data_IF_664693189200
#
_entry.id   IF_664693189200
#
_cell.length_a   1.000
_cell.length_b   1.000
_cell.length_c   1.000
_cell.angle_alpha   90.00
_cell.angle_beta   90.00
_cell.angle_gamma   90.00
#
_symmetry.space_group_name_H-M   'P 1'
#
loop_
_entity.id
_entity.type
_entity.pdbx_description
1 polymer ?
#
# COMPACT_ATOMS: atom_id res chain seq x y z
N UNK A 1 -20.12 42.07 64.11
CA UNK A 1 -18.94 41.28 64.69
C UNK A 1 -18.47 40.08 63.55
N UNK A 2 -17.50 40.71 62.77
CA UNK A 2 -16.50 40.79 62.20
C UNK A 2 -15.94 39.27 61.97
N UNK A 3 -15.61 38.69 61.20
CA UNK A 3 -14.39 38.03 60.51
C UNK A 3 -14.31 37.87 59.00
N UNK A 4 -13.88 38.38 58.24
CA UNK A 4 -12.95 38.28 57.08
C UNK A 4 -12.19 36.63 56.89
N UNK A 5 -11.96 36.39 56.32
CA UNK A 5 -10.77 35.03 56.09
C UNK A 5 -10.88 35.09 54.40
N UNK A 6 -10.22 34.89 53.71
CA UNK A 6 -9.15 35.00 53.22
C UNK A 6 -9.22 34.17 51.66
N UNK A 7 -9.48 34.79 50.38
CA UNK A 7 -9.12 33.87 49.42
C UNK A 7 -7.91 33.54 49.31
N UNK A 8 -7.45 31.94 48.89
CA UNK A 8 -5.98 31.37 48.67
C UNK A 8 -5.91 31.26 47.26
N UNK A 9 -5.55 31.63 46.53
CA UNK A 9 -5.22 31.36 44.58
C UNK A 9 -4.38 30.45 44.64
N UNK A 10 -4.96 29.41 43.90
CA UNK A 10 -4.29 28.48 43.80
C UNK A 10 -4.24 27.55 42.39
N UNK A 11 -3.31 28.59 41.36
CA UNK A 11 -2.84 28.23 40.03
C UNK A 11 -2.37 26.96 39.94
N UNK A 12 -3.05 25.38 39.66
CA UNK A 12 -2.94 24.30 39.17
C UNK A 12 -2.09 25.18 37.57
N UNK A 13 -0.89 24.82 37.79
CA UNK A 13 0.14 24.78 36.39
C UNK A 13 -0.35 23.39 35.92
N UNK A 14 -1.47 23.23 34.61
CA UNK A 14 -1.43 22.17 34.47
C UNK A 14 0.09 21.74 33.01
N UNK A 15 0.90 20.76 33.26
CA UNK A 15 1.99 20.32 32.75
C UNK A 15 1.37 19.50 31.04
N UNK A 16 1.93 19.97 30.65
CA UNK A 16 1.96 19.54 29.04
C UNK A 16 1.75 17.90 29.75
N UNK A 17 1.16 17.04 28.50
CA UNK A 17 0.81 15.52 28.50
C UNK A 17 1.44 15.20 27.19
N UNK A 18 2.77 14.41 27.85
CA UNK A 18 3.24 14.16 26.84
C UNK A 18 2.92 12.80 26.42
N UNK A 19 2.14 12.62 25.30
CA UNK A 19 1.77 11.14 25.19
C UNK A 19 2.84 10.44 24.64
N UNK A 20 3.35 9.94 25.49
CA UNK A 20 4.37 8.53 24.99
C UNK A 20 3.43 7.39 24.17
N UNK A 21 4.63 7.63 22.83
CA UNK A 21 3.87 7.14 21.69
C UNK A 21 4.66 5.48 22.13
N UNK A 22 3.63 4.62 22.41
CA UNK A 22 3.30 3.21 22.54
C UNK A 22 4.98 2.84 21.28
N UNK A 23 5.72 1.66 22.06
CA UNK A 23 6.86 0.88 21.16
C UNK A 23 6.10 0.48 20.51
N UNK A 24 6.17 0.47 19.26
CA UNK A 24 5.78 -0.23 17.82
C UNK A 24 6.17 -1.30 17.85
N UNK A 25 5.46 -2.44 17.35
CA UNK A 25 5.81 -3.87 17.67
C UNK A 25 6.56 -3.88 16.50
N UNK A 26 7.54 -5.14 16.54
CA UNK A 26 8.38 -6.19 15.66
C UNK A 26 7.45 -6.03 14.40
N UNK A 27 5.95 -6.96 14.50
CA UNK A 27 4.95 -6.70 13.21
C UNK A 27 5.04 -5.90 12.50
N UNK A 28 5.14 -4.63 12.63
CA UNK A 28 4.54 -3.26 11.93
C UNK A 28 5.86 -3.05 11.31
N UNK A 29 6.86 -3.57 11.49
CA UNK A 29 8.01 -3.44 10.77
C UNK A 29 8.55 -4.31 10.12
N UNK A 30 7.20 -5.95 9.76
CA UNK A 30 8.34 -6.61 9.30
C UNK A 30 7.08 -6.73 7.64
N UNK A 31 5.88 -5.51 8.40
CA UNK A 31 4.87 -5.24 7.83
C UNK A 31 5.44 -4.58 5.88
N UNK A 32 6.49 -3.56 6.37
CA UNK A 32 6.97 -2.67 5.70
C UNK A 32 8.03 -2.72 5.22
N UNK A 33 8.12 -3.87 3.80
CA UNK A 33 8.85 -3.86 3.02
C UNK A 33 10.02 -2.98 3.11
N UNK A 34 11.07 -2.82 2.24
CA UNK A 34 12.23 -1.78 2.19
C UNK A 34 11.47 -0.36 1.34
N UNK A 35 11.17 0.41 2.11
CA UNK A 35 10.86 1.59 1.41
C UNK A 35 12.09 2.05 0.61
N UNK A 36 12.95 1.77 -0.45
CA UNK A 36 13.70 2.18 -1.16
C UNK A 36 12.87 3.72 -2.33
N UNK A 37 12.18 3.78 -2.51
CA UNK A 37 11.83 4.67 -3.81
C UNK A 37 12.16 4.32 -4.50
N UNK A 38 12.65 3.32 -5.08
CA UNK A 38 13.35 2.47 -6.48
C UNK A 38 12.39 1.51 -7.25
N UNK A 39 12.48 1.73 -8.44
CA UNK A 39 11.45 1.00 -9.33
C UNK A 39 11.91 -0.67 -9.15
N UNK A 40 11.44 -1.89 -9.21
CA UNK A 40 12.06 -2.90 -9.63
C UNK A 40 12.82 -3.12 -11.09
N UNK A 41 13.65 -3.91 -11.03
CA UNK A 41 14.31 -4.22 -12.32
C UNK A 41 13.64 -4.94 -12.98
N UNK A 42 13.01 -4.95 -14.34
CA UNK A 42 12.34 -5.83 -15.31
C UNK A 42 13.44 -6.23 -16.34
N UNK A 43 13.43 -7.89 -16.19
CA UNK A 43 14.22 -8.27 -17.02
C UNK A 43 13.56 -8.35 -18.49
N UNK A 44 14.08 -7.72 -20.01
CA UNK A 44 12.98 -7.99 -21.30
C UNK A 44 12.77 -9.42 -21.33
N UNK A 45 11.68 -9.75 -21.38
CA UNK A 45 10.90 -11.31 -21.33
C UNK A 45 10.28 -11.45 -20.29
N UNK A 46 10.56 -11.22 -19.43
CA UNK A 46 9.68 -10.88 -17.65
C UNK A 46 8.59 -11.21 -17.95
N UNK A 47 7.66 -12.28 -17.51
CA UNK A 47 6.07 -12.48 -17.52
C UNK A 47 6.09 -11.26 -16.33
N UNK A 48 5.32 -10.23 -16.36
CA UNK A 48 5.07 -9.10 -15.88
C UNK A 48 3.27 -8.89 -15.31
N UNK A 49 2.91 -9.54 -14.16
CA UNK A 49 1.52 -9.38 -13.56
C UNK A 49 1.54 -8.05 -12.90
N UNK A 50 0.25 -6.80 -12.77
CA UNK A 50 0.25 -5.47 -12.65
C UNK A 50 -1.14 -5.68 -11.98
N UNK A 51 -1.32 -5.41 -10.78
CA UNK A 51 -2.35 -5.30 -10.17
C UNK A 51 -2.51 -3.49 -9.70
N UNK A 52 -3.87 -2.78 -10.18
CA UNK A 52 -4.15 -1.60 -9.80
C UNK A 52 -5.47 -2.28 -8.61
N UNK A 53 -5.02 -2.02 -7.05
CA UNK A 53 -6.22 -2.00 -5.77
C UNK A 53 -7.16 -1.31 -5.75
N UNK A 54 -7.88 -1.38 -5.40
CA UNK A 54 -9.07 -0.22 -4.87
C UNK A 54 -10.32 -0.19 -5.20
N UNK A 55 -10.93 0.67 -5.04
CA UNK A 55 -12.61 0.98 -4.83
C UNK A 55 -12.86 2.40 -5.56
N UNK A 56 -13.39 1.96 -7.25
CA UNK A 56 -13.66 3.85 -8.03
C UNK A 56 -15.01 4.54 -7.70
N UNK A 57 -15.29 3.70 -6.79
CA UNK A 57 -16.54 4.17 -6.11
C UNK A 57 -16.11 4.76 -4.45
N UNK A 58 -14.79 5.07 -4.53
CA UNK A 58 -14.62 5.74 -2.93
C UNK A 58 -13.37 6.69 -3.23
N UNK A 59 -13.36 7.36 -4.46
CA UNK A 59 -12.65 8.91 -4.05
C UNK A 59 -11.26 7.79 -4.64
N UNK A 60 -10.41 8.23 -3.80
CA UNK A 60 -8.80 8.18 -4.04
C UNK A 60 -8.48 6.69 -3.67
N UNK A 61 -9.28 5.98 -3.52
CA UNK A 61 -9.24 4.64 -3.10
C UNK A 61 -9.50 3.88 -4.57
N UNK A 62 -10.00 4.42 -5.98
CA UNK A 62 -9.70 4.02 -6.97
C UNK A 62 -8.43 4.28 -7.97
N UNK A 63 -7.51 5.08 -7.31
CA UNK A 63 -6.26 5.74 -8.15
C UNK A 63 -5.75 4.67 -8.70
N UNK A 64 -5.22 3.28 -7.79
CA UNK A 64 -4.78 1.90 -8.48
C UNK A 64 -5.37 1.58 -9.75
N UNK A 65 -7.09 0.79 -9.41
CA UNK A 65 -7.77 1.09 -10.50
C UNK A 65 -8.22 1.59 -11.62
N UNK A 66 -7.86 2.81 -11.70
CA UNK A 66 -7.23 4.06 -12.76
C UNK A 66 -6.02 3.81 -13.46
N UNK A 67 -5.00 3.84 -12.70
CA UNK A 67 -3.45 3.00 -13.64
C UNK A 67 -3.54 1.75 -14.53
N UNK A 68 -4.29 0.89 -13.61
CA UNK A 68 -4.55 -0.62 -13.91
C UNK A 68 -5.27 -0.40 -15.65
N UNK A 69 -6.40 0.23 -15.71
CA UNK A 69 -7.28 0.45 -16.81
C UNK A 69 -6.42 1.54 -18.05
N UNK A 70 -5.69 2.66 -17.40
CA UNK A 70 -4.54 3.08 -18.14
C UNK A 70 -3.63 2.10 -19.13
N UNK A 71 -3.15 1.22 -18.36
CA UNK A 71 -2.36 0.42 -18.38
C UNK A 71 -2.55 -0.66 -19.69
N UNK A 72 -3.98 -0.72 -19.50
CA UNK A 72 -4.54 -2.22 -20.09
C UNK A 72 -4.10 -2.21 -21.51
N UNK A 73 -3.83 -3.02 -22.51
CA UNK A 73 -3.56 -3.12 -23.70
C UNK A 73 -2.40 -2.15 -24.15
N UNK A 74 -1.58 -1.33 -23.31
CA UNK A 74 -0.89 -0.36 -23.75
C UNK A 74 0.80 -0.73 -23.13
N UNK A 75 0.62 -1.96 -22.29
CA UNK A 75 2.15 -2.22 -22.39
C UNK A 75 1.89 -4.10 -22.39
N UNK A 76 3.14 -4.77 -22.40
CA UNK A 76 3.50 -6.03 -22.59
C UNK A 76 3.28 -6.62 -21.75
N UNK A 77 2.36 -5.91 -20.35
CA UNK A 77 2.10 -6.92 -19.30
C UNK A 77 0.54 -7.86 -19.00
N UNK A 78 0.59 -8.33 -17.96
CA UNK A 78 -0.70 -8.74 -18.11
C UNK A 78 -1.14 -7.71 -16.52
N UNK A 79 -1.99 -6.90 -16.96
CA UNK A 79 -3.04 -6.00 -16.04
C UNK A 79 -3.85 -6.54 -15.49
N UNK A 80 -4.44 -6.39 -14.53
CA UNK A 80 -5.56 -6.07 -13.74
C UNK A 80 -5.73 -5.23 -12.88
N UNK A 81 -7.27 -5.13 -12.77
CA UNK A 81 -8.23 -4.08 -11.67
C UNK A 81 -8.60 -5.34 -11.13
N UNK A 82 -8.70 -4.84 -9.26
CA UNK A 82 -9.09 -5.67 -8.72
C UNK A 82 -10.05 -4.75 -7.08
N UNK A 83 -10.44 -5.25 -6.32
CA UNK A 83 -11.29 -4.29 -5.46
C UNK A 83 -10.36 -4.48 -4.13
N UNK A 84 -9.69 -5.75 -3.50
CA UNK A 84 -8.92 -6.17 -3.43
C UNK A 84 -7.93 -7.70 -3.58
N UNK A 85 -6.76 -7.67 -2.29
CA UNK A 85 -6.35 -8.97 -2.93
C UNK A 85 -7.34 -10.23 -1.93
N UNK A 86 -7.47 -11.38 -3.28
CA UNK A 86 -7.95 -12.71 -2.57
C UNK A 86 -6.88 -13.61 -2.70
N UNK A 87 -7.30 -14.66 -2.23
CA UNK A 87 -6.69 -15.40 -2.14
C UNK A 87 -6.05 -16.80 -3.92
N UNK A 88 -7.56 -16.82 -4.50
CA UNK A 88 -7.15 -17.19 -5.93
C UNK A 88 -6.32 -16.14 -6.92
N UNK A 89 -6.26 -15.38 -6.38
CA UNK A 89 -4.84 -14.52 -6.97
C UNK A 89 -3.82 -15.06 -6.90
N UNK A 90 -3.42 -16.29 -5.95
CA UNK A 90 -2.31 -16.60 -5.49
C UNK A 90 -1.82 -18.08 -6.50
N UNK A 91 -2.87 -18.17 -7.52
CA UNK A 91 -2.32 -18.86 -8.80
C UNK A 91 -1.95 -18.01 -9.91
N UNK A 92 -2.56 -16.64 -9.97
CA UNK A 92 -2.16 -15.80 -10.84
C UNK A 92 -0.79 -15.37 -10.85
N UNK A 93 -0.20 -15.42 -9.40
CA UNK A 93 0.71 -14.67 -8.95
C UNK A 93 2.24 -15.69 -9.39
N UNK A 94 1.94 -17.38 -9.11
CA UNK A 94 2.45 -18.32 -8.93
C UNK A 94 2.77 -18.07 -10.58
N UNK A 95 2.43 -18.22 -11.74
CA UNK A 95 2.71 -17.89 -13.28
C UNK A 95 3.63 -16.65 -13.28
N UNK A 96 3.79 -15.83 -12.84
CA UNK A 96 4.51 -14.25 -12.79
C UNK A 96 5.96 -14.35 -12.78
N UNK A 97 7.12 -13.55 -13.53
CA UNK A 97 8.32 -13.71 -13.16
C UNK A 97 8.39 -12.14 -11.82
N UNK A 98 7.80 -11.08 -12.18
CA UNK A 98 7.20 -9.76 -11.49
C UNK A 98 5.87 -10.16 -10.88
N UNK A 99 6.00 -9.33 -10.02
CA UNK A 99 4.35 -9.29 -9.51
C UNK A 99 4.46 -7.38 -9.30
N UNK A 100 4.03 -6.22 -9.64
CA UNK A 100 3.26 -4.85 -9.24
C UNK A 100 2.08 -5.06 -8.68
N UNK A 101 2.05 -3.95 -7.72
CA UNK A 101 0.95 -3.59 -7.14
C UNK A 101 0.99 -2.09 -7.03
N UNK A 102 -0.09 -1.52 -7.73
CA UNK A 102 -0.52 0.40 -7.18
C UNK A 102 -2.03 0.51 -6.28
N UNK A 103 -1.50 0.88 -5.37
CA UNK A 103 -2.63 1.10 -4.40
C UNK A 103 -2.29 2.66 -3.75
N UNK A 104 -3.52 2.76 -3.09
CA UNK A 104 -3.66 4.08 -2.24
C UNK A 104 -3.39 3.85 -1.27
N UNK A 105 -2.18 5.05 -0.80
CA UNK A 105 -1.97 4.88 0.59
C UNK A 105 -2.55 6.23 1.10
N UNK A 106 -3.38 6.39 2.40
CA UNK A 106 -3.93 6.94 3.45
C UNK A 106 -2.83 7.89 4.17
N UNK A 107 -1.50 7.71 4.44
CA UNK A 107 -0.42 8.45 4.66
C UNK A 107 -0.30 9.95 4.51
N UNK A 108 -0.18 10.72 4.82
CA UNK A 108 -0.57 12.31 4.70
C UNK A 108 0.61 12.92 4.25
N UNK A 109 1.58 12.21 5.11
CA UNK A 109 3.05 12.69 4.11
C UNK A 109 3.42 12.00 2.81
N UNK A 110 2.54 11.41 2.41
CA UNK A 110 3.27 10.82 0.84
C UNK A 110 2.80 11.77 0.29
N UNK A 111 3.59 12.63 -0.82
CA UNK A 111 3.44 13.43 -1.61
C UNK A 111 3.50 12.96 -2.71
N UNK A 112 3.89 11.60 -3.35
CA UNK A 112 4.07 11.40 -4.59
C UNK A 112 4.55 9.46 -4.31
N UNK A 113 4.12 8.76 -5.77
CA UNK A 113 4.16 7.74 -5.80
C UNK A 113 5.59 7.16 -5.58
N UNK A 114 5.42 6.33 -4.70
CA UNK A 114 6.48 6.07 -3.49
C UNK A 114 6.99 4.11 -3.48
N UNK A 115 7.39 3.26 -4.31
CA UNK A 115 8.33 2.32 -4.23
C UNK A 115 8.68 1.81 -2.81
N UNK A 116 8.00 0.17 -2.69
CA UNK A 116 8.39 -0.98 -1.46
C UNK A 116 7.95 -1.70 -2.32
N UNK A 117 9.75 -2.40 -2.20
CA UNK A 117 10.32 -4.07 -2.54
C UNK A 117 9.49 -4.92 -1.17
N UNK A 118 8.85 -5.62 -1.66
CA UNK A 118 8.52 -6.99 -1.08
C UNK A 118 9.77 -7.79 -0.97
N UNK A 119 10.56 -8.27 0.05
CA UNK A 119 11.82 -9.14 -0.08
C UNK A 119 11.40 -11.08 -0.26
N UNK A 120 11.72 -11.16 -1.53
CA UNK A 120 11.99 -12.55 -1.91
C UNK A 120 12.38 -13.52 -0.81
N UNK A 121 11.24 -14.34 -0.63
CA UNK A 121 11.78 -15.69 0.50
C UNK A 121 11.61 -15.73 1.70
N UNK A 122 11.40 -14.19 2.63
CA UNK A 122 10.74 -13.98 3.78
C UNK A 122 9.52 -14.89 4.29
N UNK A 123 9.45 -15.81 3.66
CA UNK A 123 8.01 -16.67 3.62
C UNK A 123 8.10 -17.95 5.33
N UNK A 124 9.26 -18.23 5.48
CA UNK A 124 9.47 -18.82 6.35
C UNK A 124 8.56 -18.75 7.64
N UNK A 125 7.49 -18.89 7.89
CA UNK A 125 7.20 -18.79 9.56
C UNK A 125 5.56 -18.83 9.25
N UNK A 126 5.57 -20.00 10.34
CA UNK A 126 3.82 -20.34 10.16
C UNK A 126 2.65 -19.73 9.68
N UNK A 127 1.73 -20.39 9.77
CA UNK A 127 0.33 -20.27 9.62
C UNK A 127 -0.12 -18.73 8.82
N UNK A 128 -0.87 -19.46 6.98
CA UNK A 128 -1.42 -18.07 6.56
C UNK A 128 -2.28 -17.56 7.00
N UNK A 129 -2.50 -17.06 8.05
CA UNK A 129 -4.02 -16.31 8.82
C UNK A 129 -5.07 -16.38 7.36
N UNK A 130 -5.63 -17.09 7.47
CA UNK A 130 -6.95 -17.64 6.38
C UNK A 130 -8.27 -17.18 7.38
N UNK A 131 -8.37 -16.33 8.34
CA UNK A 131 -8.91 -15.89 8.97
C UNK A 131 -10.11 -14.35 8.76
N UNK A 132 -10.67 -13.95 7.90
CA UNK A 132 -11.33 -13.26 8.11
C UNK A 132 -10.97 -11.80 7.94
N UNK A 133 -9.81 -11.04 7.12
CA UNK A 133 -9.23 -10.00 6.99
C UNK A 133 -9.09 -10.13 5.43
N UNK A 134 -9.40 -8.94 4.36
CA UNK A 134 -8.37 -8.85 3.26
C UNK A 134 -7.02 -9.06 3.30
N UNK A 135 -6.25 -9.62 2.54
CA UNK A 135 -5.19 -10.25 2.59
C UNK A 135 -4.55 -9.00 2.16
N UNK A 136 -3.31 -8.89 2.75
CA UNK A 136 -2.49 -7.49 2.25
C UNK A 136 -0.95 -8.25 1.34
N UNK A 137 -0.80 -7.99 0.50
CA UNK A 137 0.16 -8.20 -0.45
C UNK A 137 1.31 -8.81 0.15
N UNK A 138 1.98 -9.09 1.75
CA UNK A 138 3.04 -9.91 1.91
C UNK A 138 1.94 -11.32 2.68
N UNK A 139 1.12 -11.15 2.24
CA UNK A 139 -0.26 -12.49 3.22
C UNK A 139 0.02 -12.58 1.67
N UNK A 140 -0.71 -12.49 0.46
CA UNK A 140 -0.76 -12.94 -0.46
C UNK A 140 0.35 -13.60 -0.91
N UNK A 141 1.65 -13.19 -1.01
CA UNK A 141 2.99 -13.93 -1.68
C UNK A 141 3.38 -14.79 -0.63
N UNK A 142 3.02 -15.07 1.03
CA UNK A 142 3.03 -16.44 1.35
C UNK A 142 2.08 -17.30 1.33
N UNK A 143 1.00 -16.97 1.07
CA UNK A 143 0.27 -17.85 0.60
C UNK A 143 0.23 -18.61 -1.19
N UNK A 144 0.84 -17.70 -1.99
CA UNK A 144 0.92 -17.98 -2.95
C UNK A 144 2.65 -18.99 -2.98
N UNK A 145 3.92 -18.91 -1.68
CA UNK A 145 4.84 -19.78 -1.58
C UNK A 145 4.21 -21.02 -1.11
N UNK A 146 3.31 -20.75 -0.26
CA UNK A 146 2.54 -21.94 0.32
C UNK A 146 2.38 -22.79 -0.68
N UNK A 147 1.22 -22.43 -1.45
CA UNK A 147 0.50 -23.21 -2.42
C UNK A 147 1.62 -24.05 -3.74
N UNK A 148 2.52 -23.24 -4.40
CA UNK A 148 3.03 -23.39 -5.08
C UNK A 148 4.86 -23.48 -4.74
N UNK A 149 5.18 -23.21 -4.17
CA UNK A 149 6.34 -23.27 -3.54
C UNK A 149 7.41 -22.46 -4.52
N UNK A 150 6.63 -21.35 -5.19
CA UNK A 150 7.42 -20.26 -5.49
C UNK A 150 6.51 -19.10 -5.63
N UNK A 151 7.22 -17.69 -5.45
CA UNK A 151 6.43 -16.60 -5.77
C UNK A 151 7.30 -15.61 -6.42
N UNK A 152 6.79 -14.63 -6.94
CA UNK A 152 7.34 -13.74 -8.04
C UNK A 152 7.96 -12.83 -7.31
N UNK A 153 9.26 -12.05 -7.65
CA UNK A 153 9.62 -10.40 -7.39
C UNK A 153 8.39 -9.95 -6.80
N UNK A 154 8.60 -9.04 -6.35
CA UNK A 154 7.03 -8.22 -5.78
C UNK A 154 7.68 -6.73 -5.16
N UNK A 155 6.59 -5.85 -6.24
CA UNK A 155 6.84 -4.23 -5.54
C UNK A 155 5.52 -3.67 -5.36
N UNK A 156 5.01 -3.07 -4.73
CA UNK A 156 4.55 -1.72 -4.35
C UNK A 156 4.27 -0.45 -4.72
N UNK A 157 3.80 -0.16 -5.78
CA UNK A 157 3.71 1.53 -5.94
C UNK A 157 2.77 1.91 -5.25
N UNK A 158 2.88 3.00 -3.88
CA UNK A 158 1.91 2.96 -3.12
C UNK A 158 1.73 5.00 -3.74
N UNK A 159 0.88 5.45 -3.99
CA UNK A 159 -0.23 6.41 -4.40
C UNK A 159 -0.68 7.51 -3.38
N UNK A 160 -0.77 8.45 -3.56
CA UNK A 160 -1.14 9.92 -2.49
C UNK A 160 -2.86 9.63 -2.72
N UNK A 161 -3.14 9.52 -1.37
CA UNK A 161 -4.66 9.71 -1.10
C UNK A 161 -5.03 10.39 0.16
N UNK A 162 -6.19 11.08 0.01
CA UNK A 162 -6.69 12.18 1.02
C UNK A 162 -8.30 12.44 1.09
N UNK A 163 -9.24 11.28 0.09
CA UNK A 163 -10.11 11.42 0.51
C UNK A 163 -10.65 10.05 0.05
N UNK A 164 -11.63 9.01 0.84
CA UNK A 164 -12.02 8.10 0.40
C UNK A 164 -13.71 7.85 0.93
N UNK A 165 -14.23 8.91 0.80
CA UNK A 165 -15.69 9.57 0.52
C UNK A 165 -16.19 8.52 -0.39
N UNK A 166 -17.73 8.65 -0.17
CA UNK A 166 -18.66 8.06 -1.80
C UNK A 166 -18.01 9.04 -2.81
N UNK A 167 -17.84 8.46 -4.23
CA UNK A 167 -17.69 9.13 -4.99
C UNK A 167 -16.35 8.65 -5.79
N UNK A 168 -16.74 9.21 -7.27
CA UNK A 168 -15.59 8.36 -8.34
C UNK A 168 -14.53 9.72 -8.49
N UNK A 169 -14.59 10.65 -7.86
CA UNK A 169 -13.75 11.95 -8.18
C UNK A 169 -12.69 11.77 -7.42
N UNK A 170 -11.36 12.03 -7.96
CA UNK A 170 -10.13 11.66 -7.12
C UNK A 170 -10.00 13.45 -6.37
N UNK A 171 -8.93 13.48 -5.39
CA UNK A 171 -8.13 13.97 -5.15
C UNK A 171 -7.20 14.92 -6.01
N UNK A 172 -7.09 15.95 -6.41
CA UNK A 172 -5.53 16.79 -7.48
C UNK A 172 -4.30 16.15 -7.05
N UNK A 173 -3.90 15.65 -5.08
CA UNK A 173 -3.00 14.46 -4.94
C UNK A 173 -3.00 13.13 -5.68
N UNK A 174 -4.15 12.47 -5.09
CA UNK A 174 -4.51 11.15 -6.20
C UNK A 174 -4.36 11.34 -7.69
N UNK A 175 -4.65 12.12 -8.51
CA UNK A 175 -4.68 12.53 -10.25
C UNK A 175 -3.48 12.78 -10.45
N UNK A 176 -2.79 13.23 -9.50
CA UNK A 176 -1.23 13.57 -9.72
C UNK A 176 -0.49 12.90 -9.60
N UNK A 177 -0.59 11.81 -8.31
CA UNK A 177 -0.02 10.66 -8.26
C UNK A 177 -0.20 9.22 -9.39
N UNK A 178 -1.88 9.33 -9.84
CA UNK A 178 -2.20 7.96 -11.06
C UNK A 178 -0.94 8.91 -11.74
N UNK A 179 -1.17 9.86 -12.85
CA UNK A 179 -0.71 10.33 -13.69
C UNK A 179 0.70 10.11 -13.16
N UNK A 180 1.89 10.24 -12.84
CA UNK A 180 2.82 10.22 -12.58
C UNK A 180 3.05 8.21 -12.54
N UNK A 181 2.26 7.39 -12.06
CA UNK A 181 2.41 6.03 -11.79
C UNK A 181 2.36 5.62 -13.05
N UNK A 182 1.29 5.99 -14.14
CA UNK A 182 1.23 5.40 -15.54
C UNK A 182 2.21 6.11 -16.32
N UNK A 183 3.00 7.19 -16.13
CA UNK A 183 4.62 7.63 -16.69
C UNK A 183 5.57 6.35 -16.41
N UNK A 184 5.54 6.56 -15.00
CA UNK A 184 6.76 5.94 -14.79
C UNK A 184 6.43 3.75 -15.07
N UNK A 185 5.24 3.45 -14.56
CA UNK A 185 5.37 2.37 -15.24
C UNK A 185 4.96 1.79 -16.64
N UNK A 186 4.42 3.17 -17.71
CA UNK A 186 5.03 3.02 -18.96
C UNK A 186 6.49 2.72 -19.22
N UNK A 187 7.49 3.54 -18.58
CA UNK A 187 8.64 3.86 -18.95
C UNK A 187 8.88 2.34 -18.36
N UNK A 188 8.84 1.85 -17.53
CA UNK A 188 9.44 0.38 -17.39
C UNK A 188 9.47 -0.43 -17.97
N UNK A 189 8.47 -0.73 -18.50
CA UNK A 189 7.69 -1.57 -19.30
C UNK A 189 8.67 -1.50 -21.05
N UNK A 190 8.97 -0.13 -20.92
CA UNK A 190 10.05 -0.59 -22.11
C UNK A 190 11.38 -0.78 -22.08
N UNK A 191 11.82 -0.54 -21.14
CA UNK A 191 13.19 -0.75 -20.25
C UNK A 191 14.20 0.44 -20.06
#
# INVERSE_FOLDING_TARGET
MNRRIGAADARASAAPDTASAAPRSDEDEHRRGAVDGTPPSVAPGARVLLYGIGNDLRGDDGAGVRVAHALEGRVAWRVRAVHGLTPELADELADADIALFVDADADVALERPTWRRHPVGSHGGSAVPLMGHALDVPGLLRLTAWLHERTPAAATLSLPARSFDLGETLTEPAEAGVAAAIRALTRLARG
#
